data_IF_869600039456
#
_entry.id   IF_869600039456
#
_cell.length_a   1.000
_cell.length_b   1.000
_cell.length_c   1.000
_cell.angle_alpha   90.00
_cell.angle_beta   90.00
_cell.angle_gamma   90.00
#
_symmetry.space_group_name_H-M   'P 1'
#
loop_
_entity.id
_entity.type
_entity.pdbx_description
1 polymer ?
#
# COMPACT_ATOMS: atom_id res chain seq x y z
N UNK A 1 -12.63 10.88 11.99
CA UNK A 1 -12.17 11.69 10.99
C UNK A 1 -12.73 11.32 9.85
N UNK A 2 -12.87 12.90 9.02
CA UNK A 2 -13.20 12.08 7.22
C UNK A 2 -12.48 11.40 6.52
N UNK A 3 -10.39 11.34 7.42
CA UNK A 3 -9.52 10.30 6.77
C UNK A 3 -9.75 9.22 6.92
N UNK A 4 -10.17 8.92 8.13
CA UNK A 4 -9.89 7.60 8.60
C UNK A 4 -11.56 6.79 7.66
N UNK A 5 -12.79 7.31 7.81
CA UNK A 5 -13.93 7.00 6.73
C UNK A 5 -13.05 6.76 5.48
N UNK A 6 -12.52 7.77 4.95
CA UNK A 6 -11.73 7.34 3.71
C UNK A 6 -11.46 6.43 3.24
N UNK A 7 -9.97 6.31 4.30
CA UNK A 7 -9.22 5.11 4.89
C UNK A 7 -10.65 3.43 4.70
N UNK A 8 -11.42 3.92 5.41
CA UNK A 8 -12.36 2.55 5.83
C UNK A 8 -12.88 2.38 4.14
N UNK A 9 -13.73 3.26 3.50
CA UNK A 9 -14.21 2.89 2.32
C UNK A 9 -12.91 2.40 1.05
N UNK A 10 -11.74 2.75 1.41
CA UNK A 10 -10.89 2.22 0.13
C UNK A 10 -10.20 1.01 0.74
N UNK A 11 -10.28 0.58 2.36
CA UNK A 11 -10.08 -0.54 2.69
C UNK A 11 -10.75 -1.66 2.54
N UNK A 12 -12.43 -1.34 2.22
CA UNK A 12 -13.42 -1.83 2.02
C UNK A 12 -13.37 -2.47 0.19
N UNK A 13 -13.54 -0.90 -0.47
CA UNK A 13 -12.77 -1.58 -1.78
C UNK A 13 -11.79 -2.56 -2.20
N UNK A 14 -10.49 -2.56 -1.14
CA UNK A 14 -9.69 -3.44 -1.38
C UNK A 14 -9.47 -4.79 -1.18
N UNK A 15 -10.57 -4.96 -0.01
CA UNK A 15 -10.87 -6.48 0.20
C UNK A 15 -12.10 -6.83 -0.53
N UNK A 16 -12.68 -6.12 -1.37
CA UNK A 16 -13.56 -6.66 -2.55
C UNK A 16 -13.09 -7.18 -3.73
N UNK A 17 -11.95 -6.54 -3.32
CA UNK A 17 -10.67 -7.20 -4.53
C UNK A 17 -10.23 -8.28 -4.32
N UNK A 18 -10.18 -8.47 -3.56
CA UNK A 18 -9.66 -10.40 -2.85
C UNK A 18 -10.28 -11.21 -3.27
N UNK A 19 -9.80 -12.12 -4.02
CA UNK A 19 -10.53 -13.31 -4.53
C UNK A 19 -10.65 -14.39 -3.30
N UNK A 20 -11.86 -14.61 -3.32
CA UNK A 20 -11.88 -16.00 -2.12
C UNK A 20 -11.27 -17.40 -2.06
N UNK A 21 -11.11 -17.63 -3.37
CA UNK A 21 -9.41 -19.01 -3.47
C UNK A 21 -8.60 -18.64 -3.96
N UNK A 22 -8.03 -19.15 -2.56
CA UNK A 22 -6.05 -18.82 -3.03
C UNK A 22 -5.98 -17.18 -2.93
N UNK A 23 -6.09 -16.58 -1.95
CA UNK A 23 -6.58 -15.04 -1.92
C UNK A 23 -4.72 -14.27 -2.21
N UNK A 24 -3.90 -14.54 -1.42
CA UNK A 24 -2.76 -14.27 -2.00
C UNK A 24 -1.95 -14.34 -2.89
N UNK A 25 -2.18 -16.05 -3.47
CA UNK A 25 -2.12 -16.19 -4.52
C UNK A 25 -2.01 -15.52 -5.99
N UNK A 26 -3.65 -15.45 -6.11
CA UNK A 26 -4.63 -14.50 -7.14
C UNK A 26 -3.41 -12.82 -6.66
N UNK A 27 -3.88 -12.39 -5.82
CA UNK A 27 -2.48 -11.00 -5.78
C UNK A 27 -1.31 -10.88 -5.74
N UNK A 28 -0.79 -11.99 -5.79
CA UNK A 28 0.97 -12.11 -6.05
C UNK A 28 0.89 -12.13 -7.77
N UNK A 29 0.30 -13.15 -8.71
CA UNK A 29 -0.35 -13.24 -9.75
C UNK A 29 -0.64 -11.85 -10.46
N UNK A 30 -0.86 -10.80 -9.81
CA UNK A 30 -1.80 -9.38 -10.09
C UNK A 30 -1.41 -8.32 -9.88
N UNK A 31 0.28 -8.56 -8.91
CA UNK A 31 0.64 -7.40 -7.97
C UNK A 31 0.86 -6.31 -9.05
N UNK A 32 1.38 -6.34 -10.37
CA UNK A 32 1.89 -5.46 -11.03
C UNK A 32 0.40 -4.46 -11.83
N UNK A 33 -0.50 -5.08 -11.47
CA UNK A 33 -1.94 -4.43 -12.05
C UNK A 33 -2.09 -3.31 -10.67
N UNK A 34 -1.91 -4.39 -9.41
CA UNK A 34 -2.22 -3.94 -8.11
C UNK A 34 -1.39 -2.68 -7.62
N UNK A 35 -0.32 -2.48 -8.13
CA UNK A 35 0.72 -1.36 -8.42
C UNK A 35 0.13 -0.71 -9.03
N UNK A 36 0.02 -0.40 -10.44
CA UNK A 36 -0.14 0.69 -11.40
C UNK A 36 -1.73 0.93 -11.17
N UNK A 37 -2.84 0.44 -10.46
CA UNK A 37 -3.96 0.78 -9.56
C UNK A 37 -3.70 1.53 -8.73
N UNK A 38 -2.63 1.54 -7.77
CA UNK A 38 -2.55 2.26 -6.18
C UNK A 38 -1.59 3.11 -6.41
N UNK A 39 -0.57 2.89 -7.31
CA UNK A 39 0.64 3.65 -7.33
C UNK A 39 1.00 3.84 -8.92
N UNK A 40 0.17 4.65 -9.91
CA UNK A 40 -0.21 4.81 -11.19
C UNK A 40 2.11 5.09 -11.60
N UNK A 41 2.49 4.59 -12.44
CA UNK A 41 3.36 5.04 -13.25
C UNK A 41 3.77 6.18 -13.93
N UNK A 42 2.52 6.91 -13.91
CA UNK A 42 2.33 8.25 -14.84
C UNK A 42 2.74 9.62 -13.24
N UNK A 43 2.43 9.28 -12.40
CA UNK A 43 2.79 10.14 -11.28
C UNK A 43 3.75 9.50 -9.70
N UNK A 44 3.71 8.02 -9.90
CA UNK A 44 4.24 7.52 -8.81
C UNK A 44 5.66 7.15 -9.51
N UNK A 45 6.74 6.85 -9.19
CA UNK A 45 8.15 6.13 -9.27
C UNK A 45 8.40 4.66 -8.23
N UNK A 46 7.68 3.29 -8.86
CA UNK A 46 8.06 2.14 -8.06
C UNK A 46 9.28 1.45 -8.83
N UNK A 47 10.17 0.62 -8.02
CA UNK A 47 11.09 0.11 -7.90
C UNK A 47 11.87 -1.17 -7.27
N UNK A 48 12.17 -1.86 -7.71
CA UNK A 48 12.51 -3.28 -7.00
C UNK A 48 11.77 -4.16 -6.39
N UNK A 49 10.43 -4.87 -7.37
CA UNK A 49 9.81 -5.42 -7.39
C UNK A 49 10.28 -6.99 -7.21
N UNK A 50 10.63 -7.42 -5.88
CA UNK A 50 10.44 -8.42 -5.33
C UNK A 50 9.98 -9.29 -5.07
N UNK A 51 9.71 -10.47 -5.54
CA UNK A 51 8.29 -11.67 -5.27
C UNK A 51 8.21 -13.17 -5.45
N UNK A 52 9.09 -13.42 -4.03
CA UNK A 52 9.68 -14.35 -3.48
C UNK A 52 8.31 -14.88 -2.38
N UNK A 53 8.17 -16.21 -2.82
CA UNK A 53 7.15 -17.36 -1.98
C UNK A 53 6.16 -16.44 -1.19
N UNK A 54 5.77 -16.50 0.09
CA UNK A 54 4.50 -15.81 0.47
C UNK A 54 4.82 -13.76 0.78
N UNK A 55 5.59 -13.33 0.54
CA UNK A 55 6.25 -12.47 0.36
C UNK A 55 6.71 -11.64 -0.79
N UNK A 56 5.58 -10.37 -0.61
CA UNK A 56 6.23 -9.40 -1.91
C UNK A 56 6.85 -7.99 -2.03
N UNK A 57 7.53 -7.38 -2.14
CA UNK A 57 8.38 -6.32 -1.72
C UNK A 57 8.80 -5.31 -2.93
N UNK A 58 8.34 -4.25 -2.48
CA UNK A 58 8.79 -3.05 -3.53
C UNK A 58 8.96 -1.72 -2.92
N UNK A 59 9.79 -0.64 -4.20
CA UNK A 59 9.81 0.24 -3.13
C UNK A 59 9.34 1.24 -3.94
N UNK A 60 8.83 2.59 -3.64
CA UNK A 60 8.75 3.86 -4.37
C UNK A 60 9.70 4.88 -4.03
N UNK A 61 10.33 5.10 -4.99
CA UNK A 61 11.27 5.92 -5.08
C UNK A 61 10.47 7.60 -5.73
N UNK A 62 9.73 8.09 -5.95
CA UNK A 62 9.38 9.13 -6.32
C UNK A 62 7.79 8.96 -5.64
N UNK A 63 7.67 9.46 -4.21
CA UNK A 63 6.10 9.29 -3.51
C UNK A 63 5.62 10.71 -3.83
N UNK A 64 4.19 10.55 -4.94
CA UNK A 64 3.38 11.77 -5.18
C UNK A 64 2.61 12.47 -3.64
N UNK A 65 2.45 11.73 -2.64
CA UNK A 65 2.16 12.98 -1.44
C UNK A 65 2.81 13.60 -0.97
N UNK A 66 4.52 12.80 -0.87
CA UNK A 66 5.10 14.07 -0.36
C UNK A 66 5.55 14.90 -1.40
N UNK A 67 5.50 14.81 -3.06
CA UNK A 67 6.14 15.55 -4.29
C UNK A 67 4.57 16.89 -3.88
N UNK A 68 3.54 16.21 -4.20
CA UNK A 68 2.27 17.46 -3.91
C UNK A 68 2.29 18.42 -3.02
N UNK A 69 2.25 17.49 -1.65
CA UNK A 69 2.09 18.25 -0.34
C UNK A 69 3.54 19.47 -0.19
N UNK A 70 4.83 18.52 -0.34
CA UNK A 70 5.67 20.10 -0.77
C UNK A 70 5.51 21.34 -1.52
N UNK A 71 5.10 21.12 -2.75
CA UNK A 71 4.82 21.75 -3.65
C UNK A 71 3.69 23.09 -3.06
N UNK A 72 2.75 22.35 -2.48
CA UNK A 72 1.68 23.41 -1.42
C UNK A 72 2.08 23.85 -0.38
N UNK A 73 3.31 23.75 0.11
CA UNK A 73 3.84 24.03 1.34
C UNK A 73 3.13 23.25 2.41
N UNK A 74 2.56 21.99 2.35
CA UNK A 74 1.72 21.50 3.55
C UNK A 74 2.46 20.50 3.77
N UNK A 75 3.57 20.22 4.07
CA UNK A 75 4.10 18.94 4.74
C UNK A 75 3.34 17.88 5.34
N UNK A 76 2.78 18.30 6.32
CA UNK A 76 2.18 17.74 7.82
C UNK A 76 0.64 16.87 7.02
N UNK A 77 0.38 17.04 5.50
CA UNK A 77 -0.44 16.62 5.06
C UNK A 77 -0.05 15.16 4.79
N UNK A 78 1.68 15.01 4.20
CA UNK A 78 2.04 13.46 3.78
C UNK A 78 1.95 12.96 5.26
N UNK A 79 2.03 13.12 6.18
CA UNK A 79 2.20 12.21 7.01
C UNK A 79 0.66 11.34 7.36
N UNK A 80 -0.47 12.49 7.14
CA UNK A 80 -1.88 12.14 7.48
C UNK A 80 -1.87 10.88 6.13
N UNK A 81 -1.21 11.36 4.94
CA UNK A 81 -1.76 10.49 3.79
C UNK A 81 -0.91 9.45 3.61
N UNK A 82 -0.17 8.90 4.51
CA UNK A 82 0.85 7.65 4.87
C UNK A 82 -0.28 7.15 6.27
N UNK A 83 -0.72 7.77 7.06
CA UNK A 83 -1.60 7.16 8.01
C UNK A 83 -3.10 7.08 7.29
N UNK A 84 -3.80 7.44 6.68
CA UNK A 84 -4.87 7.09 5.54
C UNK A 84 -4.75 5.66 4.79
N UNK A 85 -3.51 5.91 3.71
CA UNK A 85 -3.22 4.68 3.12
C UNK A 85 -2.41 3.20 4.10
N UNK A 86 -2.05 3.61 5.31
CA UNK A 86 -1.82 2.31 6.25
C UNK A 86 -2.85 1.78 6.49
N UNK A 87 -4.14 2.36 6.89
CA UNK A 87 -5.59 2.14 7.41
C UNK A 87 -6.45 1.70 6.11
N UNK A 88 -6.17 1.64 5.05
CA UNK A 88 -7.17 1.49 3.59
C UNK A 88 -5.99 0.02 3.49
N UNK A 89 -4.97 0.46 3.71
CA UNK A 89 -4.01 -1.43 3.30
C UNK A 89 -4.83 -2.76 4.63
N UNK A 90 -4.86 -2.44 5.95
CA UNK A 90 -5.59 -3.00 6.96
C UNK A 90 -6.78 -3.76 6.20
N UNK A 91 -7.96 -3.24 5.22
CA UNK A 91 -8.24 -3.53 5.07
C UNK A 91 -8.34 -4.69 4.37
N UNK A 92 -6.99 -5.38 3.68
CA UNK A 92 -6.56 -6.63 3.22
C UNK A 92 -6.44 -7.73 3.88
N UNK A 93 -6.36 -7.67 5.51
CA UNK A 93 -6.47 -8.30 6.48
C UNK A 93 -8.30 -9.21 6.53
N UNK A 94 -7.84 -10.87 7.18
CA UNK A 94 -6.40 -11.40 7.62
C UNK A 94 -5.69 -11.68 5.96
N UNK A 95 -6.56 -11.54 4.91
CA UNK A 95 -5.81 -12.47 3.54
C UNK A 95 -4.02 -11.97 3.35
N UNK A 96 -4.17 -10.75 3.06
CA UNK A 96 -2.54 -10.16 2.76
C UNK A 96 -2.45 -9.26 4.16
N UNK A 97 -1.10 -9.25 4.60
CA UNK A 97 -1.04 -8.29 5.30
C UNK A 97 0.32 -7.10 4.52
N UNK A 98 0.24 -5.88 4.88
CA UNK A 98 0.73 -5.06 4.64
C UNK A 98 1.89 -4.61 5.33
N UNK A 99 2.71 -4.82 5.19
CA UNK A 99 4.38 -4.21 6.01
C UNK A 99 4.67 -3.14 5.51
N UNK A 100 5.64 -2.09 6.25
CA UNK A 100 5.82 -0.84 5.98
C UNK A 100 7.19 -0.62 7.00
N UNK A 101 7.95 -0.41 5.66
CA UNK A 101 9.43 0.25 6.18
C UNK A 101 10.02 1.83 6.19
N UNK A 102 10.66 1.80 6.00
CA UNK A 102 11.09 3.11 6.04
C UNK A 102 10.31 4.38 4.85
N UNK A 103 9.64 5.58 4.97
CA UNK A 103 8.61 6.61 4.37
C UNK A 103 9.92 7.21 3.78
N UNK A 104 9.58 7.96 3.09
CA UNK A 104 9.81 9.66 2.47
C UNK A 104 9.24 10.21 3.44
N UNK A 105 7.83 10.50 3.70
CA UNK A 105 7.27 11.40 4.75
C UNK A 105 7.95 11.43 6.26
N UNK A 106 8.75 10.12 6.39
CA UNK A 106 9.30 10.29 7.87
C UNK A 106 10.79 10.55 7.66
N UNK A 107 11.39 10.71 6.57
CA UNK A 107 12.58 11.36 6.26
C UNK A 107 13.57 10.14 5.59
N UNK A 108 12.90 8.66 5.33
CA UNK A 108 13.79 8.19 4.37
C UNK A 108 14.08 8.30 2.49
N UNK A 109 14.71 7.99 2.40
CA UNK A 109 15.07 7.74 0.24
C UNK A 109 14.16 7.29 0.04
N UNK A 110 13.36 6.24 0.24
CA UNK A 110 12.20 5.34 -0.22
C UNK A 110 10.95 4.90 0.32
N UNK A 111 9.88 4.70 -0.37
CA UNK A 111 8.90 4.36 0.70
C UNK A 111 9.14 3.08 0.62
N UNK A 112 9.36 1.84 1.55
CA UNK A 112 9.29 0.52 1.27
C UNK A 112 7.52 -0.29 1.81
N UNK A 113 7.57 -1.14 1.13
CA UNK A 113 6.21 -1.62 1.72
C UNK A 113 6.54 -3.15 0.90
N UNK A 114 6.07 -4.20 1.91
CA UNK A 114 6.11 -5.97 2.09
C UNK A 114 4.41 -6.11 2.32
N UNK A 115 4.15 -7.11 1.61
CA UNK A 115 2.98 -7.16 1.49
C UNK A 115 3.07 -8.98 1.54
N UNK A 116 2.88 -9.39 2.70
CA UNK A 116 2.85 -10.79 3.45
C UNK A 116 1.70 -11.64 3.03
N UNK A 117 1.70 -13.23 2.89
CA UNK A 117 0.73 -13.89 3.34
C UNK A 117 0.13 -13.92 4.86
N UNK A 118 -0.92 -12.97 4.85
CA UNK A 118 -1.59 -13.31 6.01
C UNK A 118 -2.10 -14.51 6.73
N UNK A 119 -2.09 -15.16 7.71
CA UNK A 119 -2.41 -16.20 9.05
C UNK A 119 -3.69 -16.44 8.43
N UNK A 120 -3.92 -17.75 8.25
CA UNK A 120 -5.76 -17.99 7.75
C UNK A 120 -6.07 -18.15 9.55
N UNK A 121 -6.97 -17.42 9.99
CA UNK A 121 -7.89 -17.74 11.33
C UNK A 121 -7.85 -18.96 11.31
N UNK A 122 -7.55 -19.59 12.48
CA UNK A 122 -8.05 -21.06 12.71
C UNK A 122 -9.71 -20.97 13.20
N UNK A 123 -10.52 -21.37 12.41
CA UNK A 123 -11.61 -21.18 12.84
C UNK A 123 -11.48 -22.80 14.00
#
# INVERSE_FOLDING_TARGET
TEVERAAQESGEVLANQMRPIFPFRAFKRNIKNFIEYKFPSCVWKTANLNVKGSCIRFEVQECFYCTMTEKFGCPELGEIFCEYEKSAFDGMLPQVRCERGGMIATGHDVCEYCFRKGERKKK
#
